data_IF_381593918917
#
_entry.id   IF_381593918917
#
_cell.length_a   1.000
_cell.length_b   1.000
_cell.length_c   1.000
_cell.angle_alpha   90.00
_cell.angle_beta   90.00
_cell.angle_gamma   90.00
#
_symmetry.space_group_name_H-M   'P 1'
#
loop_
_entity.id
_entity.type
_entity.pdbx_description
1 polymer ?
#
# COMPACT_ATOMS: atom_id res chain seq x y z
N UNK A 1 -9.13 5.53 45.96
CA UNK A 1 -9.80 5.96 44.89
C UNK A 1 -9.25 6.02 43.10
N UNK A 2 -9.74 5.46 42.09
CA UNK A 2 -8.89 5.38 41.20
C UNK A 2 -7.63 5.73 40.27
N UNK A 3 -6.22 5.98 40.17
CA UNK A 3 -6.20 6.52 39.28
C UNK A 3 -5.99 6.07 37.50
N UNK A 4 -7.26 6.14 37.27
CA UNK A 4 -7.54 5.46 35.86
C UNK A 4 -7.89 6.78 34.83
N UNK A 5 -7.43 7.96 35.05
CA UNK A 5 -7.68 8.88 34.36
C UNK A 5 -7.11 8.64 32.97
N UNK A 6 -7.85 8.42 31.75
CA UNK A 6 -7.10 8.34 30.82
C UNK A 6 -6.53 9.39 29.96
N UNK A 7 -5.32 9.92 30.19
CA UNK A 7 -4.53 11.11 29.29
C UNK A 7 -4.34 10.67 28.00
N UNK A 8 -5.53 10.80 27.03
CA UNK A 8 -5.26 10.54 25.83
C UNK A 8 -5.13 11.85 24.82
N UNK A 9 -3.93 12.11 24.81
CA UNK A 9 -3.68 13.30 24.22
C UNK A 9 -3.54 13.52 22.45
N UNK A 10 -4.04 13.89 21.87
CA UNK A 10 -4.23 13.79 19.70
C UNK A 10 -2.59 13.54 19.43
N UNK A 11 -2.02 12.74 18.95
CA UNK A 11 -0.78 13.01 18.26
C UNK A 11 -0.86 13.36 17.20
N UNK A 12 0.06 14.19 16.56
CA UNK A 12 -0.08 14.25 15.37
C UNK A 12 0.74 13.07 14.43
N UNK A 13 -0.45 12.50 13.25
CA UNK A 13 0.36 10.89 12.96
C UNK A 13 0.43 11.24 11.97
N UNK A 14 0.92 12.55 11.62
CA UNK A 14 2.15 12.88 10.43
C UNK A 14 3.72 12.62 10.69
N UNK A 15 3.83 12.38 12.19
CA UNK A 15 5.41 11.81 12.50
C UNK A 15 5.22 10.14 12.89
N UNK A 16 4.26 9.79 13.08
CA UNK A 16 4.27 8.18 13.32
C UNK A 16 3.56 7.17 12.36
N UNK A 17 3.03 8.00 11.41
CA UNK A 17 3.07 7.22 10.69
C UNK A 17 3.50 7.50 9.17
N UNK A 18 3.77 6.09 7.91
CA UNK A 18 4.69 6.27 7.21
C UNK A 18 3.37 7.35 5.82
N UNK A 19 4.35 8.05 5.19
CA UNK A 19 3.50 8.74 4.72
C UNK A 19 3.06 8.25 3.36
N UNK A 20 1.69 8.02 3.22
CA UNK A 20 1.11 7.26 1.65
C UNK A 20 0.93 8.83 0.80
N UNK A 21 1.53 8.20 -0.46
CA UNK A 21 1.30 8.62 -1.63
C UNK A 21 0.28 8.23 -2.30
N UNK A 22 -1.03 9.42 -2.72
CA UNK A 22 -2.14 8.45 -3.40
C UNK A 22 -3.12 7.54 -2.12
N UNK A 23 -3.18 7.67 -1.07
CA UNK A 23 -3.51 6.68 -0.13
C UNK A 23 -2.90 5.36 -0.16
N UNK A 24 -1.83 5.03 -0.98
CA UNK A 24 -1.20 4.10 -0.98
C UNK A 24 0.31 3.96 -0.55
N UNK A 25 0.85 2.92 -0.50
CA UNK A 25 2.93 2.73 0.01
C UNK A 25 3.31 3.79 -1.37
N UNK A 26 4.38 4.50 -0.80
CA UNK A 26 4.87 5.20 -1.92
C UNK A 26 5.93 3.99 -2.91
N UNK A 27 6.00 3.42 -2.77
CA UNK A 27 7.25 2.39 -3.88
C UNK A 27 6.12 1.89 -4.55
N UNK A 28 4.69 1.45 -4.54
CA UNK A 28 3.99 0.80 -5.21
C UNK A 28 3.22 1.52 -5.98
N UNK A 29 2.90 2.50 -5.41
CA UNK A 29 2.35 3.37 -6.29
C UNK A 29 3.10 3.86 -7.43
N UNK A 30 4.54 4.37 -7.23
CA UNK A 30 5.73 4.46 -8.48
C UNK A 30 5.38 3.72 -9.04
N UNK A 31 5.44 2.44 -9.28
CA UNK A 31 5.85 1.10 -9.60
C UNK A 31 4.64 0.97 -10.22
N UNK A 32 3.61 1.25 -10.22
CA UNK A 32 2.04 0.85 -10.38
C UNK A 32 2.39 1.81 -11.82
N UNK A 33 2.33 3.17 -11.11
CA UNK A 33 2.19 4.75 -12.22
C UNK A 33 3.37 4.44 -13.16
N UNK A 34 4.85 3.73 -12.88
CA UNK A 34 5.62 3.58 -13.72
C UNK A 34 5.17 2.33 -15.46
N UNK A 35 4.52 1.42 -14.81
CA UNK A 35 4.25 0.19 -15.34
C UNK A 35 2.99 0.75 -16.47
N UNK A 36 2.21 1.70 -15.68
CA UNK A 36 1.35 2.42 -16.55
C UNK A 36 2.01 2.90 -17.33
N UNK A 37 2.90 3.59 -17.64
CA UNK A 37 3.22 4.85 -18.52
C UNK A 37 3.82 4.31 -19.63
N UNK A 38 4.49 3.33 -19.60
CA UNK A 38 5.72 2.38 -20.04
C UNK A 38 4.36 1.13 -21.41
N UNK A 39 3.00 0.68 -20.20
CA UNK A 39 2.02 -0.14 -20.98
C UNK A 39 1.42 0.91 -22.02
N UNK A 40 0.88 1.92 -21.60
CA UNK A 40 0.22 3.19 -22.41
C UNK A 40 1.21 3.83 -23.57
N UNK A 41 2.81 4.01 -23.10
CA UNK A 41 3.45 4.17 -24.48
C UNK A 41 3.56 3.54 -25.74
N UNK A 42 3.84 1.87 -24.61
CA UNK A 42 3.87 1.16 -25.90
C UNK A 42 2.32 0.48 -26.48
N UNK A 43 1.39 0.34 -25.88
CA UNK A 43 -0.45 0.63 -27.06
C UNK A 43 -0.91 1.38 -26.70
N UNK A 44 -1.28 1.54 -28.16
CA UNK A 44 -2.36 2.77 -28.09
C UNK A 44 -4.04 2.10 -27.98
N UNK A 45 -3.59 1.23 -27.17
CA UNK A 45 -5.40 0.79 -27.31
C UNK A 45 -5.40 1.64 -26.07
N UNK A 46 -7.00 2.27 -26.10
CA UNK A 46 -7.32 2.84 -25.10
C UNK A 46 -8.10 1.83 -23.88
N UNK A 47 -8.21 1.04 -24.11
CA UNK A 47 -8.68 -0.45 -23.17
C UNK A 47 -8.02 -0.56 -22.21
N UNK A 48 -7.19 -0.39 -22.12
CA UNK A 48 -5.65 -0.65 -20.86
C UNK A 48 -5.56 0.62 -20.27
N UNK A 49 -6.04 1.79 -20.34
CA UNK A 49 -6.68 2.90 -19.35
C UNK A 49 -7.44 2.26 -17.95
N UNK A 50 -8.65 1.83 -18.64
CA UNK A 50 -9.32 1.23 -17.35
C UNK A 50 -8.91 0.35 -16.81
N UNK A 51 -8.02 -0.58 -16.75
CA UNK A 51 -7.54 -1.99 -16.22
C UNK A 51 -6.19 -1.36 -15.53
N UNK A 52 -5.43 -0.17 -16.20
CA UNK A 52 -4.64 0.35 -15.29
C UNK A 52 -5.55 1.31 -14.12
N UNK A 53 -6.29 2.38 -14.32
CA UNK A 53 -7.36 2.63 -13.24
C UNK A 53 -8.12 2.03 -12.25
N UNK A 54 -8.47 0.52 -12.77
CA UNK A 54 -8.84 -0.44 -11.69
C UNK A 54 -7.35 -1.01 -10.83
N UNK A 55 -6.46 -0.97 -11.14
CA UNK A 55 -5.34 -1.40 -10.53
C UNK A 55 -4.94 -0.44 -9.44
N UNK A 56 -4.95 0.88 -9.86
CA UNK A 56 -3.99 1.83 -8.82
C UNK A 56 -5.44 1.95 -8.00
N UNK A 57 -6.94 2.12 -7.86
CA UNK A 57 -7.69 1.28 -7.32
C UNK A 57 -8.01 0.54 -6.31
N UNK A 58 -6.71 -0.33 -6.67
CA UNK A 58 -7.04 -1.46 -5.73
C UNK A 58 -5.37 -1.32 -4.67
N UNK A 59 -4.64 -0.61 -5.46
CA UNK A 59 -3.38 -0.57 -4.04
C UNK A 59 -3.61 0.84 -3.40
N UNK A 60 -4.70 1.61 -4.07
CA UNK A 60 -5.82 2.38 -2.80
C UNK A 60 -6.53 2.14 -1.70
N UNK A 61 -7.03 1.07 -2.16
CA UNK A 61 -8.18 0.15 -1.28
C UNK A 61 -6.97 -0.94 -0.40
N UNK A 62 -6.02 -1.42 -0.88
CA UNK A 62 -5.37 -2.23 0.06
C UNK A 62 -4.55 -1.38 0.94
N UNK A 63 -4.24 -0.43 0.80
CA UNK A 63 -3.38 0.66 1.77
C UNK A 63 -3.84 1.33 2.70
N UNK A 64 -5.42 1.56 2.23
CA UNK A 64 -6.13 1.72 3.23
C UNK A 64 -6.69 1.18 4.24
N UNK A 65 -6.70 -0.22 4.04
CA UNK A 65 -6.53 -1.33 5.00
C UNK A 65 -5.19 -1.51 6.13
N UNK A 66 -4.35 -1.21 5.39
CA UNK A 66 -2.74 -1.74 6.14
C UNK A 66 -1.34 -1.44 5.31
N UNK A 67 -0.62 -0.12 5.42
CA UNK A 67 0.36 0.12 4.63
C UNK A 67 1.19 -0.80 4.54
N UNK A 68 1.56 -1.87 5.89
CA UNK A 68 2.50 -2.62 5.68
C UNK A 68 2.10 -4.05 4.69
N UNK A 69 0.95 -4.02 4.39
CA UNK A 69 0.02 -5.36 3.57
C UNK A 69 1.25 -5.49 2.48
N UNK A 70 2.10 -5.35 1.77
CA UNK A 70 3.08 -5.47 1.20
C UNK A 70 4.23 -5.97 1.42
N UNK A 71 4.98 -5.70 2.38
CA UNK A 71 6.28 -5.75 3.23
C UNK A 71 5.39 -7.10 4.13
N UNK A 72 4.89 -7.71 4.67
CA UNK A 72 4.01 -8.77 5.15
C UNK A 72 4.01 -9.93 4.00
N UNK A 73 3.52 -8.86 3.03
CA UNK A 73 3.42 -10.39 1.86
C UNK A 73 5.01 -10.67 1.07
N UNK A 74 5.47 -9.57 0.90
CA UNK A 74 6.54 -10.10 0.44
C UNK A 74 7.75 -10.96 1.36
N UNK A 75 7.50 -10.62 2.76
CA UNK A 75 7.94 -11.84 3.72
C UNK A 75 7.75 -12.84 3.59
N UNK A 76 6.15 -13.02 3.41
CA UNK A 76 5.54 -14.40 3.09
C UNK A 76 5.72 -14.55 1.88
N UNK A 77 5.66 -14.19 0.71
CA UNK A 77 6.48 -15.22 -0.42
C UNK A 77 8.17 -15.37 -0.20
N UNK A 78 8.81 -14.64 0.64
CA UNK A 78 9.93 -15.12 1.05
C UNK A 78 10.62 -16.18 2.29
N UNK A 79 9.17 -16.52 2.90
CA UNK A 79 9.04 -17.65 3.99
C UNK A 79 9.29 -18.59 3.09
N UNK A 80 10.35 -19.02 3.53
CA UNK A 80 10.93 -20.70 2.84
C UNK A 80 9.93 -21.20 4.05
N UNK A 81 9.14 -22.33 3.63
CA UNK A 81 8.69 -23.39 4.42
C UNK A 81 9.75 -24.11 5.60
N UNK A 82 10.03 -23.83 6.11
CA UNK A 82 11.46 -24.31 7.47
C UNK A 82 10.20 -25.25 8.42
N UNK A 83 8.97 -25.09 8.52
CA UNK A 83 8.12 -25.76 9.45
C UNK A 83 7.71 -27.28 8.35
N UNK A 84 8.69 -28.71 8.29
CA UNK A 84 8.44 -29.49 8.48
C UNK A 84 7.68 -30.05 9.73
N UNK A 85 6.87 -31.14 9.97
CA UNK A 85 6.23 -31.46 11.24
C UNK A 85 7.46 -32.37 12.19
#
# INVERSE_FOLDING_TARGET
>A
MSIKDNYRIAVCQAITKDIPIAGGPRNIVILNATIAGVVFLGFENIIIMPLFAFTHVLIIYSAKRDQKFFECFKRYMKHKRYYHP
#
